data_IF_436463165576
#
_entry.id   IF_436463165576
#
_cell.length_a   1.000
_cell.length_b   1.000
_cell.length_c   1.000
_cell.angle_alpha   90.00
_cell.angle_beta   90.00
_cell.angle_gamma   90.00
#
_symmetry.space_group_name_H-M   'P 1'
#
loop_
_entity.id
_entity.type
_entity.pdbx_description
1 polymer ?
#
# COMPACT_ATOMS: atom_id res chain seq x y z
N UNK A 1 -18.74 11.99 14.72
CA UNK A 1 -19.12 13.71 14.68
C UNK A 1 -19.29 13.93 13.58
N UNK A 2 -20.04 14.78 12.79
CA UNK A 2 -20.13 15.51 11.33
C UNK A 2 -19.88 15.47 10.26
N UNK A 3 -18.92 15.93 10.96
CA UNK A 3 -17.78 16.33 9.96
C UNK A 3 -17.01 15.41 9.14
N UNK A 4 -16.76 14.23 9.70
CA UNK A 4 -16.11 12.81 8.84
C UNK A 4 -16.44 12.62 7.74
N UNK A 5 -18.28 13.22 7.14
CA UNK A 5 -18.97 12.98 6.41
C UNK A 5 -18.62 14.00 4.96
N UNK A 6 -17.62 14.85 5.48
CA UNK A 6 -17.45 16.12 4.58
C UNK A 6 -15.98 15.55 3.82
N UNK A 7 -16.23 14.43 2.61
CA UNK A 7 -15.43 13.89 1.83
C UNK A 7 -14.23 14.69 0.95
N UNK A 8 -14.80 16.38 0.63
CA UNK A 8 -14.24 16.55 0.35
C UNK A 8 -12.89 17.69 0.80
N UNK A 9 -12.74 17.38 2.73
CA UNK A 9 -12.14 18.44 3.27
C UNK A 9 -10.06 18.03 2.84
N UNK A 10 -10.12 18.91 2.48
CA UNK A 10 -8.63 18.53 2.10
C UNK A 10 -7.76 19.36 3.33
N UNK A 11 -8.08 20.10 4.09
CA UNK A 11 -7.14 20.52 5.17
C UNK A 11 -8.25 20.49 6.52
N UNK A 12 -7.95 20.38 7.53
CA UNK A 12 -7.95 19.97 8.99
C UNK A 12 -7.01 20.95 9.72
N UNK A 13 -7.13 21.78 10.92
CA UNK A 13 -6.63 21.72 11.80
C UNK A 13 -7.86 21.71 13.16
N UNK A 14 -6.34 20.65 14.02
CA UNK A 14 -7.60 20.49 15.42
C UNK A 14 -6.51 21.18 16.42
N UNK A 15 -5.28 21.19 16.13
CA UNK A 15 -4.24 21.76 17.05
C UNK A 15 -4.75 22.73 18.55
N UNK A 16 -3.80 22.40 19.36
CA UNK A 16 -4.16 23.03 20.56
C UNK A 16 -5.28 22.46 21.32
N UNK A 17 -5.89 21.88 21.07
CA UNK A 17 -7.40 21.51 21.40
C UNK A 17 -7.19 20.12 22.73
N UNK A 18 -8.29 19.60 23.37
CA UNK A 18 -8.09 18.49 24.42
C UNK A 18 -8.67 17.20 23.88
N UNK A 19 -8.37 17.08 22.77
CA UNK A 19 -8.88 15.93 21.89
C UNK A 19 -8.06 14.64 22.84
N UNK A 20 -8.89 13.61 23.73
CA UNK A 20 -8.27 12.66 23.90
C UNK A 20 -8.69 10.88 23.06
N UNK A 21 -9.66 11.47 22.19
CA UNK A 21 -9.61 10.63 20.88
C UNK A 21 -10.40 10.90 19.73
N UNK A 22 -9.66 10.36 18.74
CA UNK A 22 -10.47 10.77 17.50
C UNK A 22 -11.70 9.52 16.87
N UNK A 23 -12.58 10.41 16.11
CA UNK A 23 -13.84 9.54 15.92
C UNK A 23 -13.48 8.46 14.95
N UNK A 24 -13.84 6.94 15.14
CA UNK A 24 -13.76 6.21 13.95
C UNK A 24 -14.23 6.17 12.97
N UNK A 25 -15.12 7.17 12.45
CA UNK A 25 -15.36 7.70 10.77
C UNK A 25 -13.99 8.31 10.20
N UNK A 26 -13.14 8.97 10.79
CA UNK A 26 -12.21 9.93 10.31
C UNK A 26 -11.21 9.32 8.93
N UNK A 27 -11.74 7.95 8.82
CA UNK A 27 -10.93 7.30 7.35
C UNK A 27 -11.88 7.18 6.27
N UNK A 28 -13.20 8.11 6.56
CA UNK A 28 -13.90 8.57 5.79
C UNK A 28 -13.57 10.08 4.72
N UNK A 29 -12.84 11.10 5.48
CA UNK A 29 -12.00 12.23 4.66
C UNK A 29 -11.44 11.86 3.83
N UNK A 30 -11.78 10.95 2.95
CA UNK A 30 -10.57 10.33 1.55
C UNK A 30 -10.13 11.45 1.00
N UNK A 31 -10.09 13.07 0.91
CA UNK A 31 -9.66 14.22 0.29
C UNK A 31 -8.76 14.54 1.10
N UNK A 32 -8.49 14.16 2.16
CA UNK A 32 -7.76 14.91 3.32
C UNK A 32 -6.08 14.73 3.09
N UNK A 33 -6.00 15.85 2.78
CA UNK A 33 -3.98 16.14 2.95
C UNK A 33 -3.09 16.59 3.79
N UNK A 34 -4.04 17.22 4.64
CA UNK A 34 -3.22 17.98 6.01
C UNK A 34 -4.02 18.29 6.97
N UNK A 35 -3.42 17.29 7.84
CA UNK A 35 -4.47 16.77 9.28
C UNK A 35 -3.41 17.71 10.49
N UNK A 36 -3.71 18.63 11.13
CA UNK A 36 -3.14 19.14 12.32
C UNK A 36 -3.41 18.73 13.48
N UNK A 37 -2.99 18.04 14.47
CA UNK A 37 -3.16 17.36 15.75
C UNK A 37 -2.59 17.73 16.70
N UNK A 38 -1.29 18.92 16.94
CA UNK A 38 -0.36 19.42 17.42
C UNK A 38 -1.16 20.05 18.75
N UNK A 39 -0.47 19.34 20.04
CA UNK A 39 -0.71 19.76 20.97
C UNK A 39 -1.99 19.45 21.61
N UNK A 40 -2.23 18.12 21.40
CA UNK A 40 -3.63 17.76 22.10
C UNK A 40 -3.32 16.28 23.34
N UNK A 41 -4.38 15.54 23.99
CA UNK A 41 -4.26 14.53 24.27
C UNK A 41 -4.43 13.31 23.95
N UNK A 42 -4.13 12.69 22.66
CA UNK A 42 -4.14 11.45 22.23
C UNK A 42 -2.99 10.57 22.76
N UNK A 43 -3.47 9.17 23.22
CA UNK A 43 -2.68 8.42 23.04
C UNK A 43 -2.52 7.13 22.01
N UNK A 44 -3.77 7.45 21.27
CA UNK A 44 -3.85 6.11 19.90
C UNK A 44 -4.51 7.14 18.99
N UNK A 45 -4.54 6.10 17.45
CA UNK A 45 -5.57 6.68 16.85
C UNK A 45 -6.20 5.82 16.47
N UNK A 46 -7.78 6.03 15.41
CA UNK A 46 -8.36 5.05 15.40
C UNK A 46 -7.96 3.99 14.06
N UNK A 47 -8.37 2.83 14.25
CA UNK A 47 -7.98 2.29 13.19
C UNK A 47 -8.14 2.25 11.30
N UNK A 48 -9.22 3.13 11.90
CA UNK A 48 -9.51 4.02 10.23
C UNK A 48 -8.67 4.99 9.67
N UNK A 49 -7.97 5.37 10.91
CA UNK A 49 -6.47 6.76 9.99
C UNK A 49 -5.93 5.86 8.99
N UNK A 50 -5.62 4.63 8.86
CA UNK A 50 -5.30 4.02 7.78
C UNK A 50 -6.50 4.15 6.32
N UNK A 51 -7.09 4.61 6.27
CA UNK A 51 -7.82 5.11 5.35
C UNK A 51 -7.52 6.49 4.37
N UNK A 52 -7.19 7.21 5.23
CA UNK A 52 -6.49 8.50 5.02
C UNK A 52 -5.59 8.49 3.78
N UNK A 53 -5.32 8.12 2.75
CA UNK A 53 -4.93 7.81 1.40
C UNK A 53 -3.99 8.76 0.86
N UNK A 54 -4.83 10.17 1.30
CA UNK A 54 -4.30 11.13 0.23
C UNK A 54 -3.36 11.98 1.56
N UNK A 55 -3.32 12.01 2.88
CA UNK A 55 -2.52 12.50 3.85
C UNK A 55 -1.40 12.86 3.89
N UNK A 56 -1.00 14.03 3.66
CA UNK A 56 0.51 14.32 2.88
C UNK A 56 1.15 15.04 4.00
N UNK A 57 0.33 15.44 4.76
CA UNK A 57 0.80 16.47 6.04
C UNK A 57 0.36 16.11 7.14
N UNK A 58 1.15 15.72 8.33
CA UNK A 58 0.53 15.39 9.92
C UNK A 58 1.72 15.64 10.89
N UNK A 59 0.87 16.81 11.39
CA UNK A 59 1.67 16.82 12.76
C UNK A 59 0.89 16.23 14.36
N UNK A 60 1.57 15.40 15.10
CA UNK A 60 1.14 14.44 16.37
C UNK A 60 1.69 15.37 17.49
N UNK A 61 2.59 16.25 17.34
CA UNK A 61 3.77 16.39 18.36
C UNK A 61 2.95 17.11 19.81
N UNK A 62 3.34 16.87 21.00
CA UNK A 62 2.77 17.67 21.91
C UNK A 62 1.62 16.53 22.50
N UNK A 63 1.67 15.35 21.96
CA UNK A 63 0.46 14.06 22.33
C UNK A 63 1.41 13.25 23.06
N UNK A 64 0.24 12.79 24.21
CA UNK A 64 1.01 11.67 25.00
C UNK A 64 0.88 10.00 24.08
N UNK A 65 1.14 9.90 22.53
CA UNK A 65 0.85 8.78 22.13
C UNK A 65 1.84 7.30 22.74
N UNK A 66 1.22 6.58 22.24
CA UNK A 66 1.77 4.91 22.97
C UNK A 66 3.14 5.03 22.00
N UNK A 67 4.02 4.16 22.66
CA UNK A 67 5.36 4.37 22.43
C UNK A 67 5.60 3.82 20.67
N UNK A 68 5.10 2.87 20.18
CA UNK A 68 5.22 2.44 19.29
C UNK A 68 4.49 3.61 18.00
N UNK A 69 3.76 3.97 18.60
CA UNK A 69 2.81 5.29 17.26
C UNK A 69 3.62 6.33 17.71
N UNK A 70 4.27 6.60 18.70
CA UNK A 70 5.20 7.83 18.57
C UNK A 70 6.59 7.81 18.37
N UNK A 71 6.96 6.71 17.80
CA UNK A 71 8.92 6.13 17.28
C UNK A 71 7.98 5.99 15.65
N UNK A 72 6.47 5.75 15.12
CA UNK A 72 6.04 5.97 13.87
C UNK A 72 5.87 7.40 13.34
N UNK A 73 5.72 8.09 14.28
CA UNK A 73 5.22 9.99 13.57
C UNK A 73 6.43 10.55 13.56
N UNK A 74 7.94 10.39 14.83
CA UNK A 74 8.90 10.76 14.86
C UNK A 74 8.33 12.74 15.37
N UNK A 75 9.76 13.61 15.05
CA UNK A 75 9.58 14.65 15.06
C UNK A 75 8.90 15.51 13.62
N UNK A 76 8.37 15.97 13.94
CA UNK A 76 7.62 16.99 12.92
C UNK A 76 8.33 18.75 13.21
N UNK A 77 9.06 19.14 12.83
CA UNK A 77 9.93 20.47 13.25
C UNK A 77 10.42 21.09 12.10
N UNK A 78 9.76 20.37 10.83
CA UNK A 78 9.66 21.28 9.37
C UNK A 78 8.82 20.62 8.38
N UNK A 79 8.28 21.17 7.63
CA UNK A 79 7.36 20.80 6.41
C UNK A 79 7.55 19.60 6.02
N UNK A 80 9.05 18.61 6.16
CA UNK A 80 9.44 17.78 5.10
C UNK A 80 9.36 16.57 6.94
N UNK A 81 9.41 17.15 7.96
CA UNK A 81 9.38 15.81 8.60
C UNK A 81 8.14 15.44 8.77
N UNK A 82 7.23 16.73 8.77
CA UNK A 82 5.53 16.70 8.90
C UNK A 82 5.27 15.81 7.68
N UNK A 83 5.48 15.78 6.55
CA UNK A 83 5.10 14.70 5.26
C UNK A 83 6.22 13.15 5.67
N UNK A 84 6.87 13.20 6.12
CA UNK A 84 7.64 12.02 6.62
C UNK A 84 6.77 11.10 7.50
N UNK A 85 6.35 12.11 8.78
CA UNK A 85 5.45 11.79 9.85
C UNK A 85 4.14 11.05 9.34
N UNK A 86 3.24 11.93 8.39
CA UNK A 86 2.23 11.31 7.92
C UNK A 86 1.97 9.84 6.97
N UNK A 87 3.33 10.06 6.18
CA UNK A 87 3.37 8.53 5.80
C UNK A 87 4.39 7.33 6.73
N UNK A 88 4.92 7.42 7.17
CA UNK A 88 5.31 6.93 8.54
C UNK A 88 3.95 6.57 9.32
N UNK A 89 3.20 7.21 9.88
CA UNK A 89 2.23 7.03 10.67
C UNK A 89 0.92 6.19 9.63
N UNK A 90 0.76 7.09 8.43
CA UNK A 90 -0.11 5.89 7.80
C UNK A 90 0.67 4.30 7.03
N UNK A 91 1.86 3.96 7.37
CA UNK A 91 2.32 2.89 6.77
C UNK A 91 2.12 1.79 8.24
N UNK A 92 2.33 2.72 9.67
CA UNK A 92 2.13 1.56 11.10
C UNK A 92 0.56 1.59 11.16
N UNK A 93 -0.09 1.94 11.12
CA UNK A 93 -1.79 2.00 11.09
C UNK A 93 -2.31 0.97 9.98
N UNK A 94 -1.63 0.89 8.40
CA UNK A 94 -2.19 -0.30 7.64
C UNK A 94 -1.74 -1.41 8.05
N UNK A 95 -0.41 -1.86 8.52
CA UNK A 95 0.17 -3.03 9.40
C UNK A 95 -0.93 -3.44 10.84
N UNK A 96 -1.43 -2.36 11.18
CA UNK A 96 -2.65 -2.41 12.06
C UNK A 96 -3.82 -3.01 11.85
N UNK A 97 -4.28 -2.16 11.12
CA UNK A 97 -5.27 -3.26 10.45
C UNK A 97 -5.23 -4.15 9.65
N UNK A 98 -4.41 -4.49 9.11
CA UNK A 98 -4.27 -5.74 8.33
C UNK A 98 -4.36 -6.77 9.79
N UNK A 99 -3.54 -6.49 10.70
CA UNK A 99 -3.51 -7.52 12.05
C UNK A 99 -4.68 -7.30 12.45
N UNK A 100 -5.78 -6.49 12.43
CA UNK A 100 -6.95 -6.50 12.90
C UNK A 100 -7.99 -7.45 12.02
N UNK A 101 -7.78 -7.15 10.79
CA UNK A 101 -8.54 -8.07 9.66
C UNK A 101 -8.30 -9.40 9.76
N UNK A 102 -6.75 -10.01 9.55
CA UNK A 102 -6.97 -11.05 10.07
C UNK A 102 -6.97 -11.57 11.30
N UNK A 103 -6.92 -11.02 12.09
CA UNK A 103 -7.18 -11.41 13.73
C UNK A 103 -9.11 -12.00 13.08
N UNK A 104 -9.52 -10.55 13.14
CA UNK A 104 -11.66 -10.75 12.49
C UNK A 104 -11.62 -11.97 11.65
N UNK A 105 -10.89 -12.20 10.48
CA UNK A 105 -10.90 -13.27 9.52
C UNK A 105 -10.93 -14.67 10.51
N UNK A 106 -9.84 -14.90 10.98
CA UNK A 106 -9.71 -15.94 12.31
C UNK A 106 -10.55 -16.38 13.13
N UNK A 107 -11.07 -15.35 13.55
CA UNK A 107 -12.05 -15.85 14.58
C UNK A 107 -13.67 -15.75 14.11
N UNK A 108 -14.02 -15.59 12.57
CA UNK A 108 -15.00 -16.12 11.95
C UNK A 108 -14.95 -17.44 11.32
N UNK A 109 -13.76 -17.47 11.17
CA UNK A 109 -13.39 -18.84 10.73
C UNK A 109 -13.97 -20.15 11.63
N UNK A 110 -13.25 -19.77 13.12
CA UNK A 110 -13.51 -20.56 14.05
C UNK A 110 -14.49 -20.68 14.45
N UNK A 111 -15.55 -19.57 14.67
CA UNK A 111 -17.37 -19.31 14.81
C UNK A 111 -17.69 -20.34 13.80
N UNK A 112 -17.42 -20.30 12.34
CA UNK A 112 -18.05 -21.15 11.55
C UNK A 112 -17.44 -22.38 11.82
N UNK A 113 -16.29 -22.92 12.63
CA UNK A 113 -16.13 -24.25 12.64
C UNK A 113 -16.73 -24.98 13.68
N UNK A 114 -16.83 -24.15 14.71
CA UNK A 114 -17.87 -24.67 15.74
C UNK A 114 -19.77 -24.58 15.82
N UNK A 115 -19.76 -23.50 14.83
CA UNK A 115 -21.00 -23.63 14.42
C UNK A 115 -21.47 -25.30 13.55
N UNK A 116 -20.47 -25.75 12.38
CA UNK A 116 -20.71 -26.35 11.72
C UNK A 116 -20.44 -27.69 12.65
N UNK A 117 -19.98 -27.79 13.68
CA UNK A 117 -19.36 -29.39 14.44
C UNK A 117 -20.93 -29.47 15.32
N UNK A 118 -21.61 -28.05 16.10
CA UNK A 118 -22.57 -28.22 16.10
C UNK A 118 -24.12 -28.61 15.82
N UNK A 119 -23.92 -28.16 14.44
CA UNK A 119 -24.96 -28.38 13.76
C UNK A 119 -25.07 -29.95 13.17
N UNK A 120 -23.52 -30.57 13.24
CA UNK A 120 -23.49 -31.93 13.12
C UNK A 120 -23.90 -32.94 14.39
N UNK A 121 -23.44 -32.53 15.51
CA UNK A 121 -24.16 -32.87 16.91
C UNK A 121 -25.45 -33.26 17.34
N UNK A 122 -26.55 -32.33 16.26
CA UNK A 122 -28.06 -31.87 16.28
C UNK A 122 -28.76 -32.73 15.57
N UNK A 123 -28.12 -33.57 14.68
CA UNK A 123 -29.32 -34.09 13.11
C UNK A 123 -29.26 -35.58 13.97
N UNK A 124 -30.14 -36.52 13.98
CA UNK A 124 -30.74 -37.53 14.67
C UNK A 124 -30.60 -38.65 13.69
N UNK A 125 -29.29 -39.30 14.04
CA UNK A 125 -29.19 -40.44 13.29
C UNK A 125 -30.15 -40.74 11.77
N UNK A 126 -28.97 -40.54 10.88
CA UNK A 126 -28.82 -41.09 9.71
C UNK A 126 -27.58 -41.25 9.36
N UNK A 127 -26.93 -42.56 9.05
CA UNK A 127 -25.69 -42.69 8.29
C UNK A 127 -24.91 -42.17 7.98
N UNK A 128 -23.70 -43.39 7.79
CA UNK A 128 -22.21 -42.92 7.50
C UNK A 128 -21.20 -41.98 8.53
N UNK A 129 -21.10 -41.97 9.81
CA UNK A 129 -19.83 -41.34 10.74
C UNK A 129 -18.44 -40.92 9.90
N UNK A 130 -18.01 -41.88 9.21
CA UNK A 130 -16.39 -42.04 8.51
C UNK A 130 -16.97 -40.61 7.47
N UNK A 131 -17.42 -39.51 6.75
CA UNK A 131 -18.01 -39.19 5.79
C UNK A 131 -17.88 -37.87 6.23
N UNK A 132 -18.29 -37.46 6.86
CA UNK A 132 -18.27 -36.29 7.87
C UNK A 132 -17.30 -35.89 8.70
N UNK A 133 -16.75 -36.69 9.44
CA UNK A 133 -15.46 -37.00 10.42
C UNK A 133 -14.33 -36.24 9.18
N UNK A 134 -14.25 -36.71 8.13
CA UNK A 134 -13.31 -36.70 7.10
C UNK A 134 -13.61 -35.52 6.43
N UNK A 135 -14.86 -34.40 6.26
CA UNK A 135 -14.63 -33.40 5.26
C UNK A 135 -14.53 -32.73 6.45
N UNK A 136 -14.99 -32.76 8.08
CA UNK A 136 -14.29 -32.07 9.24
C UNK A 136 -12.78 -31.66 9.32
N UNK A 137 -11.90 -32.68 8.96
CA UNK A 137 -10.76 -32.90 9.11
C UNK A 137 -10.14 -32.24 7.67
N UNK A 138 -10.99 -32.46 6.32
CA UNK A 138 -10.83 -31.71 5.52
C UNK A 138 -10.59 -30.30 5.74
N UNK A 139 -11.64 -29.60 5.88
CA UNK A 139 -11.84 -28.43 6.65
C UNK A 139 -11.24 -27.83 7.44
N UNK A 140 -10.14 -28.45 8.42
CA UNK A 140 -9.82 -27.95 9.62
C UNK A 140 -7.97 -27.83 8.77
N UNK A 141 -7.91 -29.38 8.31
CA UNK A 141 -6.30 -29.09 7.49
C UNK A 141 -6.68 -27.85 6.36
N UNK A 142 -7.27 -27.58 5.52
CA UNK A 142 -7.56 -26.54 5.04
C UNK A 142 -8.08 -25.13 4.99
N UNK A 143 -8.00 -25.07 6.29
CA UNK A 143 -7.83 -23.98 7.52
C UNK A 143 -6.72 -23.82 8.13
N UNK A 144 -5.84 -25.00 8.52
CA UNK A 144 -4.42 -25.31 9.07
C UNK A 144 -3.56 -24.74 7.80
N UNK A 145 -3.69 -25.35 6.37
CA UNK A 145 -2.95 -25.41 5.62
C UNK A 145 -2.99 -24.04 5.14
N UNK A 146 -3.94 -23.48 4.90
CA UNK A 146 -4.22 -22.12 4.64
C UNK A 146 -3.77 -20.90 5.25
N UNK A 147 -3.42 -21.32 6.71
CA UNK A 147 -2.97 -20.41 7.77
C UNK A 147 -1.37 -20.51 7.80
N UNK A 148 -0.84 -22.16 7.67
CA UNK A 148 0.59 -22.28 7.10
C UNK A 148 0.91 -21.70 5.92
N UNK A 149 0.34 -21.68 4.77
CA UNK A 149 0.39 -21.12 3.40
C UNK A 149 0.76 -19.87 3.96
N UNK A 150 -0.15 -19.19 4.33
CA UNK A 150 -0.54 -17.49 4.60
C UNK A 150 0.96 -17.67 5.33
N UNK A 151 1.67 -17.73 6.33
CA UNK A 151 2.73 -17.72 7.08
C UNK A 151 3.96 -18.07 6.39
N UNK A 152 3.62 -18.66 5.29
CA UNK A 152 4.90 -19.30 4.82
C UNK A 152 5.26 -18.22 3.20
N UNK A 153 4.06 -17.48 2.69
CA UNK A 153 3.81 -16.08 2.15
C UNK A 153 4.24 -14.76 2.36
N UNK A 154 3.70 -14.80 4.34
CA UNK A 154 4.47 -14.13 5.05
C UNK A 154 5.92 -13.53 5.17
N UNK A 155 6.38 -14.85 5.44
CA UNK A 155 7.66 -15.66 5.71
C UNK A 155 8.80 -15.05 4.54
N UNK A 156 8.27 -15.63 3.28
CA UNK A 156 8.69 -14.85 2.14
C UNK A 156 8.56 -13.54 1.73
N UNK A 157 7.51 -12.96 1.83
CA UNK A 157 7.27 -11.88 1.36
C UNK A 157 8.37 -11.26 2.45
N UNK A 158 8.67 -11.38 3.60
CA UNK A 158 9.25 -10.59 4.47
C UNK A 158 10.95 -11.00 4.03
N UNK A 159 11.39 -12.24 3.23
CA UNK A 159 12.10 -12.93 2.83
C UNK A 159 12.74 -11.67 1.71
N UNK A 160 12.01 -11.48 0.78
CA UNK A 160 11.65 -10.74 -0.31
C UNK A 160 12.13 -8.89 0.16
N UNK A 161 11.68 -8.56 1.10
CA UNK A 161 12.07 -7.37 2.09
C UNK A 161 13.54 -7.16 2.46
N UNK A 162 14.24 -7.70 2.50
CA UNK A 162 15.71 -8.10 2.72
C UNK A 162 16.34 -7.97 1.89
N UNK A 163 16.82 -6.73 1.80
CA UNK A 163 17.55 -5.58 0.50
C UNK A 163 18.67 -6.46 -0.22
N UNK A 164 18.84 -5.50 -1.71
CA UNK A 164 19.63 -5.99 -2.79
C UNK A 164 21.15 -5.28 -2.56
N UNK A 165 21.32 -5.97 -1.60
CA UNK A 165 22.83 -5.77 -0.92
C UNK A 165 24.04 -6.84 -0.69
N UNK A 166 22.95 -8.20 -0.79
CA UNK A 166 23.85 -9.46 -0.68
C UNK A 166 24.31 -10.51 -1.15
N UNK A 167 24.29 -10.24 -2.54
CA UNK A 167 24.02 -11.29 -3.82
C UNK A 167 25.45 -10.80 -4.60
N UNK A 168 26.40 -10.47 -3.91
CA UNK A 168 27.91 -10.53 -4.71
C UNK A 168 28.92 -11.30 -4.25
N UNK A 169 29.04 -11.68 -3.11
CA UNK A 169 30.13 -12.87 -2.68
C UNK A 169 29.41 -13.86 -2.70
N UNK A 170 29.13 -14.64 -3.37
CA UNK A 170 29.09 -15.86 -3.45
C UNK A 170 29.70 -16.24 -5.31
N UNK A 171 30.73 -15.65 -5.44
CA UNK A 171 31.33 -16.06 -6.83
C UNK A 171 32.62 -14.97 -6.88
N UNK A 172 33.41 -15.27 -6.51
CA UNK A 172 34.74 -15.50 -6.23
C UNK A 172 35.95 -15.75 -4.79
N UNK A 173 35.82 -17.42 -5.05
CA UNK A 173 37.00 -17.63 -3.74
C UNK A 173 37.25 -18.87 -4.78
N UNK A 174 37.77 -18.60 -6.31
CA UNK A 174 38.90 -19.35 -7.08
C UNK A 174 39.49 -18.35 -7.95
N UNK A 175 41.04 -18.78 -7.60
CA UNK A 175 42.17 -18.22 -8.32
C UNK A 175 42.65 -17.22 -7.53
N UNK A 176 43.64 -17.39 -6.85
CA UNK A 176 44.45 -16.37 -6.30
C UNK A 176 45.49 -15.49 -7.57
N UNK A 177 45.70 -14.42 -7.54
CA UNK A 177 47.16 -13.88 -8.35
C UNK A 177 46.73 -12.12 -8.41
N UNK A 178 48.24 -11.59 -7.18
CA UNK A 178 48.81 -10.38 -7.96
C UNK A 178 47.72 -8.98 -7.75
N UNK A 179 48.99 -7.93 -7.62
CA UNK A 179 48.16 -6.74 -7.26
C UNK A 179 48.32 -6.01 -7.67
N UNK A 180 47.30 -4.53 -8.46
CA UNK A 180 47.14 -3.55 -8.81
C UNK A 180 46.21 -2.44 -8.50
N UNK A 181 46.56 -1.39 -8.12
CA UNK A 181 46.29 -0.35 -8.13
C UNK A 181 44.77 0.30 -8.24
N UNK A 182 43.62 1.21 -7.18
CA UNK A 182 42.12 1.25 -7.77
C UNK A 182 42.17 2.19 -8.65
N UNK A 183 42.08 2.28 -9.95
CA UNK A 183 41.54 3.52 -10.03
C UNK A 183 39.89 3.79 -10.60
N UNK A 184 38.96 4.59 -10.32
CA UNK A 184 37.57 4.65 -10.13
C UNK A 184 37.20 3.93 -11.62
N UNK A 185 35.76 2.86 -11.37
CA UNK A 185 34.95 2.56 -12.50
C UNK A 185 33.68 3.42 -12.62
N UNK A 186 33.54 4.00 -14.22
CA UNK A 186 32.93 4.31 -14.39
C UNK A 186 30.96 3.39 -14.86
N UNK A 187 29.85 4.79 -14.57
CA UNK A 187 28.86 4.04 -14.91
C UNK A 187 28.55 2.94 -17.04
N UNK A 188 27.88 2.10 -16.63
CA UNK A 188 27.70 1.62 -18.10
C UNK A 188 26.24 2.70 -18.55
N UNK A 189 26.88 3.17 -19.53
CA UNK A 189 25.40 4.04 -20.72
C UNK A 189 25.68 2.93 -21.27
N UNK A 190 24.18 2.95 -21.61
CA UNK A 190 23.46 1.93 -22.52
C UNK A 190 23.34 3.09 -24.07
N UNK A 191 23.72 4.28 -24.40
CA UNK A 191 23.32 5.15 -25.30
C UNK A 191 22.55 4.66 -26.40
N UNK A 192 23.25 3.36 -26.94
CA UNK A 192 22.27 2.76 -27.86
C UNK A 192 21.04 2.58 -27.91
N UNK A 193 20.96 2.02 -26.86
CA UNK A 193 19.15 1.91 -26.58
C UNK A 193 18.33 2.98 -26.41
N UNK A 194 18.81 4.01 -25.92
CA UNK A 194 18.48 5.13 -25.32
C UNK A 194 18.25 5.88 -27.12
N UNK A 195 18.74 5.96 -27.57
CA UNK A 195 18.98 6.66 -28.80
C UNK A 195 17.80 6.26 -29.78
N UNK A 196 18.11 4.76 -29.79
CA UNK A 196 17.12 3.98 -30.35
C UNK A 196 15.52 4.53 -30.32
N UNK A 197 15.20 4.26 -28.45
CA UNK A 197 14.18 4.71 -28.01
C UNK A 197 13.67 6.05 -28.53
N UNK A 198 14.59 7.56 -28.37
CA UNK A 198 14.35 8.79 -28.94
C UNK A 198 13.94 8.79 -30.46
N UNK A 199 14.67 8.01 -31.20
CA UNK A 199 14.26 8.12 -32.40
C UNK A 199 12.83 7.37 -32.75
N UNK A 200 12.51 6.19 -32.54
CA UNK A 200 11.45 6.05 -32.55
C UNK A 200 10.38 6.42 -31.97
N UNK A 201 9.78 7.39 -31.23
CA UNK A 201 9.91 8.10 -30.15
C UNK A 201 9.81 9.64 -31.06
N UNK A 202 10.67 10.28 -31.81
CA UNK A 202 10.48 11.24 -32.92
C UNK A 202 9.41 10.42 -34.08
N UNK A 203 9.75 9.33 -34.44
CA UNK A 203 9.12 8.81 -35.59
C UNK A 203 7.52 8.70 -35.58
N UNK A 204 7.22 8.72 -34.21
CA UNK A 204 5.56 8.19 -33.83
C UNK A 204 5.11 9.89 -34.21
N UNK A 205 5.34 10.51 -33.31
CA UNK A 205 5.56 12.20 -33.20
C UNK A 205 5.21 12.67 -34.12
N UNK A 206 6.32 12.33 -35.62
CA UNK A 206 5.90 12.84 -36.99
C UNK A 206 4.59 12.63 -36.90
N UNK A 207 4.35 11.00 -37.32
CA UNK A 207 3.60 10.38 -38.03
C UNK A 207 2.09 11.04 -37.64
N UNK A 208 1.98 10.75 -36.27
CA UNK A 208 1.15 11.78 -35.48
C UNK A 208 0.73 13.11 -35.92
N UNK A 209 1.57 13.61 -36.00
CA UNK A 209 1.60 15.63 -36.91
C UNK A 209 1.37 15.27 -38.01
N UNK A 210 2.01 14.31 -39.24
CA UNK A 210 1.49 14.00 -40.28
C UNK A 210 -0.17 14.19 -40.64
N UNK A 211 -0.62 13.04 -39.85
CA UNK A 211 -2.04 12.72 -39.84
C UNK A 211 -2.78 13.92 -39.43
N UNK A 212 -2.58 14.25 -38.26
CA UNK A 212 -2.94 15.90 -38.19
C UNK A 212 -3.10 17.01 -39.10
N UNK A 213 -1.84 17.05 -39.59
CA UNK A 213 -1.99 18.33 -40.45
C UNK A 213 -2.55 17.93 -42.02
N UNK A 214 -2.54 16.44 -42.86
CA UNK A 214 -3.14 16.06 -43.21
C UNK A 214 -5.40 15.73 -43.28
N UNK A 215 -5.49 15.87 -41.80
CA UNK A 215 -6.91 16.00 -41.57
C UNK A 215 -7.50 17.55 -41.46
N UNK A 216 -6.56 18.42 -41.43
CA UNK A 216 -6.31 19.66 -41.32
C UNK A 216 -6.63 20.50 -42.45
N UNK A 217 -6.13 19.90 -43.39
CA UNK A 217 -5.72 20.35 -45.27
C UNK A 217 -7.22 19.54 -45.83
N UNK A 218 -7.84 18.34 -45.78
CA UNK A 218 -8.59 17.87 -46.36
C UNK A 218 -10.29 18.57 -46.58
N UNK A 219 -10.15 19.54 -45.44
CA UNK A 219 -11.75 20.81 -45.01
C UNK A 219 -11.84 21.84 -45.88
N UNK A 220 -10.48 22.05 -46.71
CA UNK A 220 -10.40 23.51 -47.23
C UNK A 220 -10.20 23.38 -48.60
N UNK A 221 -10.82 21.79 -49.37
CA UNK A 221 -10.78 21.74 -50.67
C UNK A 221 -12.67 21.27 -50.65
N UNK A 222 -13.32 22.44 -51.02
CA UNK A 222 -15.09 21.78 -51.44
C UNK A 222 -15.34 23.42 -51.88
N UNK A 223 -15.40 23.21 -53.08
CA UNK A 223 -16.20 24.23 -54.23
C UNK A 223 -16.27 25.94 -53.51
N UNK A 224 -15.99 26.49 -54.42
CA UNK A 224 -16.31 27.63 -55.20
C UNK A 224 -17.35 27.16 -56.30
N UNK A 225 -18.35 27.56 -56.30
CA UNK A 225 -19.41 28.01 -57.17
C UNK A 225 -20.32 28.89 -56.94
N UNK A 226 -20.55 29.92 -58.26
CA UNK A 226 -21.33 31.33 -58.04
C UNK A 226 -22.19 30.76 -58.75
N UNK A 227 -23.08 31.67 -58.44
CA UNK A 227 -24.81 31.55 -58.85
C UNK A 227 -24.54 32.53 -60.62
N UNK A 228 -25.73 32.23 -61.31
CA UNK A 228 -26.20 32.76 -62.65
C UNK A 228 -25.01 32.53 -63.84
#
# INVERSE_FOLDING_TARGET
>A
PEFCNLTHLVKVDLSKNQLTCLPGELGNLSSLQHLDLYNNKLTLLPVSFSQLRNLRWLDLKDNPLEPDLARAAGDCLDEKQCKQCASRVLQHMRLIQEEADRAREKRLLREKVIEHRAALTVKPHQCNRPSYESTLLMFERVVTSQSYNAQVEALAAQAAGEHPFYTAMKASSAAAGRKVVPESPRKPQHPFLHLLLRLLLLLLLGLAGAAAVCHLTDMRKEAMCAPV
#
